data_IF_374526687391
#
_entry.id   IF_374526687391
#
_cell.length_a   1.000
_cell.length_b   1.000
_cell.length_c   1.000
_cell.angle_alpha   90.00
_cell.angle_beta   90.00
_cell.angle_gamma   90.00
#
_symmetry.space_group_name_H-M   'P 1'
#
loop_
_entity.id
_entity.type
_entity.pdbx_description
1 polymer ?
#
# COMPACT_ATOMS: atom_id res chain seq x y z
N UNK A 1 -16.12 -15.40 20.54
CA UNK A 1 -15.10 -13.90 20.84
C UNK A 1 -14.57 -14.01 19.15
N UNK A 2 -14.75 -13.76 17.58
CA UNK A 2 -14.65 -13.68 16.74
C UNK A 2 -13.49 -13.05 16.37
N UNK A 3 -12.41 -13.96 16.32
CA UNK A 3 -11.05 -13.55 15.61
C UNK A 3 -11.08 -13.27 14.09
N UNK A 4 -11.57 -11.97 13.96
CA UNK A 4 -10.88 -11.90 12.47
C UNK A 4 -10.26 -10.33 11.97
N UNK A 5 -9.31 -10.42 13.07
CA UNK A 5 -8.27 -9.41 12.56
C UNK A 5 -7.64 -10.24 11.76
N UNK A 6 -8.58 -10.48 10.24
CA UNK A 6 -7.85 -10.73 8.83
C UNK A 6 -6.89 -9.48 8.76
N UNK A 7 -6.24 -8.77 9.08
CA UNK A 7 -5.18 -7.62 9.09
C UNK A 7 -4.63 -8.32 7.35
N UNK A 8 -5.38 -8.14 6.44
CA UNK A 8 -5.28 -8.90 5.20
C UNK A 8 -3.54 -7.46 5.05
N UNK A 9 -2.52 -8.15 4.77
CA UNK A 9 -0.94 -7.65 4.50
C UNK A 9 -1.39 -7.24 3.33
N UNK A 10 -0.98 -6.38 2.77
CA UNK A 10 -0.85 -5.98 1.08
C UNK A 10 0.78 -5.48 1.25
N UNK A 11 1.14 -6.34 -0.10
CA UNK A 11 2.78 -6.20 -0.27
C UNK A 11 3.01 -5.02 -1.62
N UNK A 12 3.10 -3.40 -1.32
CA UNK A 12 3.68 -2.56 -2.46
C UNK A 12 4.61 -3.41 -3.67
N UNK A 13 4.18 -2.74 -4.78
CA UNK A 13 4.94 -2.87 -5.96
C UNK A 13 6.64 -2.86 -5.80
N UNK A 14 7.02 -2.24 -4.40
CA UNK A 14 8.76 -1.73 -4.17
C UNK A 14 9.05 -3.04 -3.22
N UNK A 15 8.21 -3.72 -2.86
CA UNK A 15 8.27 -5.43 -2.38
C UNK A 15 8.42 -5.10 -0.48
N UNK A 16 7.59 -3.94 0.03
CA UNK A 16 7.55 -3.40 1.07
C UNK A 16 5.83 -3.78 1.89
N UNK A 17 5.65 -4.72 2.60
CA UNK A 17 4.24 -5.09 3.37
C UNK A 17 3.31 -4.21 4.17
N UNK A 18 2.35 -3.46 4.50
CA UNK A 18 1.55 -3.31 4.58
C UNK A 18 0.59 -3.52 4.94
N UNK A 19 -0.43 -3.77 6.34
CA UNK A 19 -1.70 -3.47 6.37
C UNK A 19 -2.51 -3.06 5.53
N UNK A 20 -3.54 -3.54 4.51
CA UNK A 20 -4.40 -3.56 3.02
C UNK A 20 -5.19 -2.63 3.66
N UNK A 21 -5.53 -2.03 4.86
CA UNK A 21 -6.62 -1.18 4.84
C UNK A 21 -5.57 0.59 5.62
N UNK A 22 -4.22 0.01 6.33
CA UNK A 22 -3.54 1.55 6.44
C UNK A 22 -3.02 1.82 5.10
N UNK A 23 -2.52 0.83 4.08
CA UNK A 23 -1.85 1.20 2.81
C UNK A 23 -2.95 2.44 2.05
N UNK A 24 -3.87 1.22 2.03
CA UNK A 24 -5.33 2.00 1.33
C UNK A 24 -5.30 3.18 1.62
N UNK A 25 -5.85 3.06 3.25
CA UNK A 25 -6.06 5.08 2.76
C UNK A 25 -4.52 5.82 2.43
N UNK A 26 -3.54 5.27 2.67
CA UNK A 26 -2.13 6.00 2.77
C UNK A 26 -2.03 6.10 0.50
N UNK A 27 -2.42 5.45 0.15
CA UNK A 27 -2.28 5.86 -1.41
C UNK A 27 -3.57 6.41 -1.62
N UNK A 28 -5.05 6.46 -1.20
CA UNK A 28 -5.78 7.92 -1.70
C UNK A 28 -5.06 9.21 -1.32
N UNK A 29 -3.89 9.15 -0.30
CA UNK A 29 -3.30 10.44 -0.07
C UNK A 29 -2.70 10.75 -1.24
N UNK A 30 -0.97 9.82 -0.83
CA UNK A 30 0.00 10.10 -1.40
C UNK A 30 0.46 8.34 -2.14
N UNK A 31 0.65 8.61 -2.99
CA UNK A 31 0.64 7.34 -4.35
C UNK A 31 1.84 7.00 -4.00
N UNK A 32 2.62 7.11 -2.67
CA UNK A 32 3.73 6.49 -2.91
C UNK A 32 4.85 5.83 -1.21
N UNK A 33 5.47 4.60 -1.43
CA UNK A 33 5.69 4.23 -0.24
C UNK A 33 6.23 4.94 0.65
N UNK A 34 5.91 4.90 2.27
CA UNK A 34 6.41 5.34 3.26
C UNK A 34 8.08 5.03 3.59
N UNK A 35 8.53 3.95 3.05
CA UNK A 35 10.20 3.38 3.42
C UNK A 35 10.78 3.84 2.72
N UNK A 36 9.92 3.53 1.28
CA UNK A 36 11.34 3.73 -0.01
C UNK A 36 11.15 4.65 -0.78
N UNK A 37 9.90 5.61 -0.58
CA UNK A 37 9.39 6.68 -1.55
C UNK A 37 8.89 6.60 -2.81
N UNK A 38 8.96 5.28 -3.55
CA UNK A 38 8.77 4.25 -4.71
C UNK A 38 6.98 4.62 -5.16
N UNK A 39 6.70 4.92 -5.90
CA UNK A 39 5.32 5.18 -6.52
C UNK A 39 5.08 3.43 -6.32
N UNK A 40 3.51 3.73 -5.54
CA UNK A 40 2.76 2.60 -5.24
C UNK A 40 2.09 1.77 -6.05
N UNK A 41 1.57 2.80 -7.26
CA UNK A 41 0.92 1.95 -8.42
C UNK A 41 1.39 2.79 -9.99
N UNK A 42 2.14 2.46 -10.63
CA UNK A 42 2.91 3.14 -11.67
C UNK A 42 2.00 3.54 -12.30
N UNK A 43 1.78 5.01 -12.51
CA UNK A 43 0.76 5.20 -13.66
C UNK A 43 1.42 4.98 -14.80
N UNK A 44 0.63 4.26 -15.40
CA UNK A 44 1.09 3.78 -16.93
C UNK A 44 1.83 5.43 -17.54
N UNK A 45 2.80 5.38 -18.79
CA UNK A 45 3.20 6.22 -19.06
C UNK A 45 2.47 7.69 -19.35
N UNK A 46 2.95 8.88 -18.62
CA UNK A 46 2.37 9.88 -19.08
C UNK A 46 3.63 10.86 -19.03
N UNK A 47 4.72 10.87 -20.04
CA UNK A 47 4.95 11.95 -20.20
C UNK A 47 6.03 12.80 -19.32
#
# INVERSE_FOLDING_TARGET
>A
EEYENKDELGTLECGHDYHYACIRQWLLLKNVCPICKATALGDGPHQ
#
